data_IF_597278987753
#
_entry.id   IF_597278987753
#
_cell.length_a   1.000
_cell.length_b   1.000
_cell.length_c   1.000
_cell.angle_alpha   90.00
_cell.angle_beta   90.00
_cell.angle_gamma   90.00
#
_symmetry.space_group_name_H-M   'P 1'
#
loop_
_entity.id
_entity.type
_entity.pdbx_description
1 polymer ?
#
# COMPACT_ATOMS: atom_id res chain seq x y z
N UNK A 1 5.85 -19.05 5.60
CA UNK A 1 6.90 -18.07 4.96
C UNK A 1 7.57 -18.66 4.02
N UNK A 2 7.73 -18.44 3.04
CA UNK A 2 8.65 -19.08 1.70
C UNK A 2 9.92 -18.44 1.74
N UNK A 3 11.00 -18.96 1.45
CA UNK A 3 12.51 -18.47 1.06
C UNK A 3 12.78 -18.37 -0.26
N UNK A 4 12.76 -17.01 -0.99
CA UNK A 4 12.79 -16.80 -1.91
C UNK A 4 15.08 -16.68 -2.27
N UNK A 5 15.46 -17.24 -3.44
CA UNK A 5 17.14 -17.04 -3.38
C UNK A 5 17.07 -15.86 -4.20
N UNK A 6 18.34 -15.43 -3.52
CA UNK A 6 19.18 -14.38 -3.77
C UNK A 6 20.19 -14.55 -4.69
N UNK A 7 20.17 -13.97 -6.15
CA UNK A 7 21.17 -14.40 -7.20
C UNK A 7 21.57 -13.04 -7.85
N UNK A 8 22.91 -12.97 -8.41
CA UNK A 8 23.06 -11.70 -9.46
C UNK A 8 22.64 -12.01 -10.82
N UNK A 9 21.81 -10.50 -11.45
CA UNK A 9 21.87 -10.33 -12.56
C UNK A 9 22.71 -8.96 -12.87
N UNK A 10 23.73 -9.64 -14.07
CA UNK A 10 24.83 -8.56 -14.13
C UNK A 10 25.75 -8.21 -12.36
N UNK A 11 25.75 -6.89 -12.85
CA UNK A 11 26.29 -6.38 -11.54
C UNK A 11 25.30 -6.41 -10.49
N UNK A 12 24.06 -6.31 -10.84
CA UNK A 12 22.87 -6.27 -9.53
C UNK A 12 22.55 -7.13 -9.03
N UNK A 13 21.92 -7.10 -7.59
CA UNK A 13 21.50 -8.18 -6.97
C UNK A 13 19.64 -8.39 -7.20
N UNK A 14 19.36 -9.59 -7.61
CA UNK A 14 18.32 -9.99 -7.95
C UNK A 14 17.38 -10.97 -6.85
N UNK A 15 15.85 -10.82 -6.87
CA UNK A 15 14.93 -12.21 -5.72
C UNK A 15 14.39 -12.97 -6.94
N UNK A 16 14.26 -14.15 -6.77
CA UNK A 16 13.73 -14.87 -7.76
C UNK A 16 12.04 -15.43 -7.31
N UNK A 17 11.46 -14.38 -7.27
CA UNK A 17 10.22 -14.37 -6.90
C UNK A 17 9.29 -16.05 -7.17
N UNK A 18 9.22 -17.09 -6.10
CA UNK A 18 8.33 -17.68 -6.68
C UNK A 18 6.82 -17.63 -7.47
N UNK A 19 6.11 -18.62 -8.07
CA UNK A 19 4.97 -18.60 -8.98
C UNK A 19 3.80 -18.02 -8.70
N UNK A 20 3.93 -18.11 -6.98
CA UNK A 20 2.52 -17.33 -6.27
C UNK A 20 2.63 -16.10 -5.78
N UNK A 21 3.64 -15.29 -5.92
CA UNK A 21 4.35 -14.35 -5.49
C UNK A 21 4.51 -13.11 -6.62
N UNK A 22 4.38 -13.62 -8.03
CA UNK A 22 4.20 -13.05 -9.35
C UNK A 22 3.50 -11.34 -9.25
N UNK A 23 4.32 -10.49 -9.63
CA UNK A 23 3.66 -9.37 -10.14
C UNK A 23 2.81 -9.42 -11.46
N UNK A 24 2.04 -8.69 -11.83
CA UNK A 24 1.27 -8.14 -13.37
C UNK A 24 2.23 -7.01 -13.40
N UNK A 25 2.76 -7.39 -15.16
CA UNK A 25 3.07 -5.92 -15.57
C UNK A 25 5.00 -6.15 -15.33
N UNK A 26 5.68 -5.11 -15.49
CA UNK A 26 7.05 -5.21 -16.23
C UNK A 26 7.50 -4.43 -14.63
N UNK A 27 7.08 -3.59 -13.87
CA UNK A 27 8.04 -2.57 -12.83
C UNK A 27 7.20 -2.72 -11.56
N UNK A 28 7.28 -2.60 -10.59
CA UNK A 28 7.37 -2.42 -8.84
C UNK A 28 7.89 -0.74 -8.59
N UNK A 29 7.09 -0.50 -7.46
CA UNK A 29 7.75 0.66 -6.62
C UNK A 29 8.57 -0.16 -5.63
N UNK A 30 9.50 0.41 -4.99
CA UNK A 30 10.27 -0.48 -4.14
C UNK A 30 10.52 0.97 -2.73
N UNK A 31 10.36 0.50 -1.87
CA UNK A 31 10.09 0.83 -0.26
C UNK A 31 11.38 0.30 0.43
N UNK A 32 12.52 1.06 1.23
CA UNK A 32 13.13 0.50 2.12
C UNK A 32 13.10 1.15 3.55
N UNK A 33 12.74 -0.13 4.52
CA UNK A 33 12.48 0.54 6.01
C UNK A 33 13.44 -0.49 7.07
N UNK A 34 14.87 0.48 6.86
CA UNK A 34 15.45 -0.81 8.23
C UNK A 34 16.05 -1.31 7.22
N UNK A 35 15.88 -3.07 7.64
CA UNK A 35 16.26 -4.13 7.08
C UNK A 35 15.10 -4.80 6.08
N UNK A 36 14.08 -4.23 5.91
CA UNK A 36 12.75 -5.11 4.96
C UNK A 36 13.04 -3.86 3.98
N UNK A 37 12.89 -4.74 2.36
CA UNK A 37 12.30 -4.41 1.41
C UNK A 37 10.98 -4.25 0.77
N UNK A 38 10.17 -3.68 0.94
CA UNK A 38 8.85 -3.76 -0.05
C UNK A 38 8.71 -3.77 -1.01
N UNK A 39 8.05 -4.34 -2.02
CA UNK A 39 7.72 -4.49 -3.65
C UNK A 39 6.17 -3.95 -3.76
N UNK A 40 6.01 -3.28 -4.55
CA UNK A 40 4.57 -3.00 -4.36
C UNK A 40 4.07 -2.60 -5.85
N UNK A 41 3.01 -3.27 -6.48
CA UNK A 41 2.49 -3.11 -7.59
C UNK A 41 2.25 -1.54 -8.19
N UNK A 42 2.87 -1.21 -9.51
CA UNK A 42 2.72 -0.31 -10.33
C UNK A 42 1.40 0.36 -10.82
N UNK A 43 0.42 -0.99 -11.00
CA UNK A 43 -1.16 -0.63 -11.12
C UNK A 43 -1.44 -1.65 -10.02
N UNK A 44 -2.46 -0.92 -10.10
CA UNK A 44 -3.60 -1.15 -9.04
C UNK A 44 -2.80 -1.62 -7.52
N UNK A 45 -2.24 -0.25 -7.11
CA UNK A 45 -1.33 -0.22 -6.18
C UNK A 45 -2.31 0.08 -4.94
N UNK A 46 -3.86 0.30 -5.12
CA UNK A 46 -4.68 1.09 -4.41
C UNK A 46 -5.74 -0.19 -4.35
N UNK A 47 -6.00 -1.47 -5.06
CA UNK A 47 -6.43 -2.50 -5.03
C UNK A 47 -6.32 -2.99 -3.91
N UNK A 48 -5.17 -3.06 -3.13
CA UNK A 48 -5.23 -3.22 -1.67
C UNK A 48 -5.79 -2.75 -0.68
N UNK A 49 -5.96 -1.46 -0.76
CA UNK A 49 -6.53 -0.46 -0.22
C UNK A 49 -8.05 -0.74 -0.06
N UNK A 50 -8.54 -0.53 -1.62
CA UNK A 50 -10.19 -1.26 -2.06
C UNK A 50 -10.56 -2.42 -0.99
N UNK A 51 -9.77 -3.55 -2.00
CA UNK A 51 -10.06 -4.63 -0.95
C UNK A 51 -10.24 -4.77 0.88
N UNK A 52 -9.18 -4.01 1.20
CA UNK A 52 -9.47 -3.87 2.99
C UNK A 52 -10.77 -2.78 3.29
N UNK A 53 -11.28 -2.27 2.68
CA UNK A 53 -12.43 -1.47 2.89
C UNK A 53 -14.00 -2.85 2.91
N UNK A 54 -13.77 -4.26 2.22
CA UNK A 54 -14.31 -5.22 2.38
C UNK A 54 -14.55 -5.97 3.89
N UNK A 55 -13.11 -5.33 4.56
CA UNK A 55 -12.89 -5.99 6.13
C UNK A 55 -13.68 -5.27 7.33
N UNK A 56 -14.53 -3.86 6.99
CA UNK A 56 -15.21 -3.53 7.54
C UNK A 56 -16.33 -4.49 8.37
N UNK A 57 -17.06 -4.24 8.93
CA UNK A 57 -18.44 -4.44 9.29
C UNK A 57 -19.53 -3.91 8.56
N UNK A 58 -20.75 -3.99 8.61
CA UNK A 58 -21.87 -3.39 7.58
C UNK A 58 -22.11 -2.33 8.16
N UNK A 59 -21.72 -1.77 9.52
CA UNK A 59 -22.31 -0.98 10.48
C UNK A 59 -21.09 -0.10 10.77
N UNK A 60 -19.70 0.15 10.27
CA UNK A 60 -19.00 0.61 10.39
C UNK A 60 -18.97 2.22 9.88
N UNK A 61 -19.01 2.63 10.49
CA UNK A 61 -19.53 4.48 10.08
C UNK A 61 -20.75 4.52 9.63
N UNK A 62 -21.62 3.58 10.36
CA UNK A 62 -23.05 3.76 9.45
C UNK A 62 -23.92 5.48 9.71
N UNK A 63 -23.33 6.11 10.84
CA UNK A 63 -23.78 7.26 11.11
C UNK A 63 -22.14 7.76 11.19
N UNK A 64 -22.31 9.41 10.60
CA UNK A 64 -21.43 10.35 11.05
C UNK A 64 -22.22 11.49 11.57
N UNK A 65 -21.10 11.68 12.80
CA UNK A 65 -21.41 12.72 13.81
C UNK A 65 -20.68 13.80 13.43
N UNK A 66 -21.06 14.74 12.44
CA UNK A 66 -20.79 15.85 11.77
C UNK A 66 -20.66 17.31 12.55
N UNK A 67 -20.10 17.82 13.33
CA UNK A 67 -20.21 18.97 13.87
C UNK A 67 -20.66 20.35 13.11
N UNK A 68 -21.66 20.83 13.63
CA UNK A 68 -21.56 22.29 12.62
C UNK A 68 -20.49 22.94 12.56
N UNK A 69 -20.17 23.74 11.50
CA UNK A 69 -18.99 24.30 10.88
C UNK A 69 -18.79 25.50 12.24
N UNK A 70 -17.71 25.76 12.94
CA UNK A 70 -17.10 26.60 13.41
C UNK A 70 -17.05 28.15 13.00
N UNK A 71 -18.22 28.89 13.40
CA UNK A 71 -17.74 30.37 13.21
C UNK A 71 -16.40 30.55 14.12
N UNK A 72 -15.22 31.34 13.10
CA UNK A 72 -13.93 32.04 13.45
C UNK A 72 -14.31 33.67 13.14
N UNK A 73 -13.18 34.47 14.11
CA UNK A 73 -12.97 35.48 13.81
C UNK A 73 -12.21 35.70 12.68
N UNK A 74 -12.61 36.91 11.55
CA UNK A 74 -11.81 37.15 10.77
C UNK A 74 -10.05 37.24 10.71
N UNK A 75 -9.71 36.63 9.83
CA UNK A 75 -8.00 36.74 10.18
C UNK A 75 -7.74 38.66 10.30
N UNK A 76 -8.26 39.42 9.88
CA UNK A 76 -8.22 40.38 9.72
C UNK A 76 -9.16 41.55 10.09
N UNK A 77 -9.27 42.71 10.57
CA UNK A 77 -10.79 43.51 11.17
C UNK A 77 -11.47 44.28 10.24
#
# INVERSE_FOLDING_TARGET
MKIAKLFKNGQSQAVRLPKEFRFEGEEVFIKKTGNVVVLIPTAHSWDSLLCSLDKFTPDFMSERDQPQHQTREDIFP
#
